data_IF_191060871819
#
_entry.id   IF_191060871819
#
_cell.length_a   1.000
_cell.length_b   1.000
_cell.length_c   1.000
_cell.angle_alpha   90.00
_cell.angle_beta   90.00
_cell.angle_gamma   90.00
#
_symmetry.space_group_name_H-M   'P 1'
#
loop_
_entity.id
_entity.type
_entity.pdbx_description
1 polymer ?
#
# COMPACT_ATOMS: atom_id res chain seq x y z
N UNK A 1 17.05 -9.36 -6.96
CA UNK A 1 15.55 -8.78 -6.85
C UNK A 1 14.75 -9.72 -5.44
N UNK A 2 14.23 -8.81 -4.77
CA UNK A 2 13.56 -8.99 -3.84
C UNK A 2 11.95 -8.58 -3.58
N UNK A 3 11.21 -9.17 -3.09
CA UNK A 3 10.27 -8.74 -2.37
C UNK A 3 9.88 -8.96 -1.54
N UNK A 4 9.17 -7.52 -0.44
CA UNK A 4 8.16 -7.85 0.42
C UNK A 4 7.02 -7.61 0.55
N UNK A 5 6.83 -7.84 2.06
CA UNK A 5 5.27 -7.59 2.41
C UNK A 5 5.07 -7.14 3.96
N UNK A 6 4.37 -6.18 4.56
CA UNK A 6 4.81 -5.94 5.94
C UNK A 6 3.08 -5.23 6.19
N UNK A 7 2.26 -5.70 7.43
CA UNK A 7 1.46 -5.02 7.68
C UNK A 7 1.53 -4.22 8.83
N UNK A 8 0.48 -3.10 9.06
CA UNK A 8 0.86 -2.17 10.17
C UNK A 8 -0.52 -2.18 10.89
N UNK A 9 -0.62 -1.78 11.93
CA UNK A 9 -1.90 -1.37 12.97
C UNK A 9 -2.17 -0.15 12.41
N UNK A 10 -1.77 0.93 11.86
CA UNK A 10 -2.07 2.12 11.29
C UNK A 10 -1.59 2.90 10.25
N UNK A 11 -2.30 3.72 9.58
CA UNK A 11 -2.02 4.24 8.29
C UNK A 11 -0.33 5.31 8.46
N UNK A 12 -0.49 5.68 9.37
CA UNK A 12 0.64 6.49 10.13
C UNK A 12 1.76 6.06 10.28
N UNK A 13 2.10 4.43 11.08
CA UNK A 13 3.10 3.77 10.91
C UNK A 13 3.47 2.94 9.77
N UNK A 14 2.74 2.67 8.81
CA UNK A 14 2.98 2.16 7.44
C UNK A 14 4.04 3.68 6.25
N UNK A 15 3.07 4.75 7.00
CA UNK A 15 3.55 5.90 6.23
C UNK A 15 4.66 6.23 6.20
N UNK A 16 4.92 6.71 7.61
CA UNK A 16 6.55 6.45 8.81
C UNK A 16 7.93 6.08 8.19
N UNK A 17 7.26 4.45 8.14
CA UNK A 17 8.25 3.59 7.58
C UNK A 17 8.45 4.04 6.38
N UNK A 18 7.84 4.27 5.36
CA UNK A 18 8.12 4.67 4.12
C UNK A 18 9.26 6.01 3.88
N UNK A 19 8.66 7.24 4.83
CA UNK A 19 9.17 8.25 4.01
C UNK A 19 10.71 7.74 5.40
N UNK A 20 11.01 7.51 6.64
CA UNK A 20 12.51 6.94 7.27
C UNK A 20 13.24 6.05 6.26
N UNK A 21 12.59 5.15 5.57
CA UNK A 21 13.23 4.46 4.72
C UNK A 21 14.10 5.50 3.70
N UNK A 22 13.34 5.95 2.54
CA UNK A 22 14.25 7.12 1.69
C UNK A 22 14.92 8.32 2.59
N UNK A 23 14.51 8.68 3.90
CA UNK A 23 15.60 9.77 4.47
C UNK A 23 16.88 9.18 5.04
N UNK A 24 16.41 7.57 5.13
CA UNK A 24 17.97 7.03 5.57
C UNK A 24 18.65 6.33 4.07
N UNK A 25 18.45 7.20 3.16
CA UNK A 25 19.12 6.76 1.98
C UNK A 25 19.36 5.30 1.51
N UNK A 26 17.79 4.56 1.70
CA UNK A 26 17.89 3.10 1.62
C UNK A 26 17.38 2.95 0.02
N UNK A 27 18.04 2.55 -0.88
CA UNK A 27 17.97 2.85 -2.71
C UNK A 27 16.52 1.65 -2.54
N UNK A 28 15.41 1.37 -2.32
CA UNK A 28 14.34 0.95 -2.30
C UNK A 28 14.32 0.50 -4.01
N UNK A 29 13.63 -0.46 -4.66
CA UNK A 29 13.51 -0.07 -6.11
C UNK A 29 12.11 0.23 -5.95
N UNK A 30 11.14 -0.04 -4.81
CA UNK A 30 10.07 0.08 -5.23
C UNK A 30 8.32 -0.13 -3.83
N UNK A 31 8.17 1.07 -3.71
CA UNK A 31 6.88 0.57 -2.09
C UNK A 31 5.76 1.42 -2.39
N UNK A 32 5.15 0.19 -2.48
CA UNK A 32 3.39 0.55 -3.04
C UNK A 32 2.91 0.33 -1.47
N UNK A 33 1.91 1.28 -1.28
CA UNK A 33 0.69 1.32 0.16
C UNK A 33 -0.49 0.82 -0.06
N UNK A 34 -0.92 -0.13 0.43
CA UNK A 34 -2.52 -0.11 0.35
C UNK A 34 -2.91 -0.02 2.05
N UNK A 35 -4.48 0.55 2.17
CA UNK A 35 -4.99 1.11 3.22
C UNK A 35 -6.16 -0.46 3.41
N UNK A 36 -6.62 -0.68 4.59
CA UNK A 36 -7.06 -1.73 5.11
C UNK A 36 -8.26 -2.05 4.36
N UNK A 37 -9.21 -0.87 3.49
CA UNK A 37 -10.18 -0.94 2.56
C UNK A 37 -9.85 -1.32 1.10
N UNK A 38 -8.51 -1.14 0.67
CA UNK A 38 -7.80 -2.06 -0.35
C UNK A 38 -7.47 -3.17 -0.32
N UNK A 39 -7.15 -3.54 0.94
CA UNK A 39 -6.82 -4.52 1.41
C UNK A 39 -7.41 -5.82 1.45
N UNK A 40 -8.41 -5.41 2.24
CA UNK A 40 -9.83 -6.03 2.26
C UNK A 40 -10.19 -6.27 0.47
N UNK A 41 -10.69 -5.59 -0.44
CA UNK A 41 -11.19 -5.53 -2.19
C UNK A 41 -10.13 -6.34 -2.30
N UNK A 42 -9.03 -6.67 -2.37
CA UNK A 42 -7.68 -7.26 -2.78
C UNK A 42 -7.95 -8.77 -2.50
N UNK A 43 -8.09 -9.21 -0.91
CA UNK A 43 -8.77 -10.55 -0.51
C UNK A 43 -9.68 -11.16 -1.30
N UNK A 44 -10.98 -9.90 -1.18
CA UNK A 44 -12.26 -10.39 -2.27
C UNK A 44 -11.86 -10.73 -3.57
N UNK A 45 -11.01 -10.59 -4.14
CA UNK A 45 -10.93 -10.52 -5.66
C UNK A 45 -10.16 -11.57 -5.96
N UNK A 46 -8.77 -11.51 -4.88
CA UNK A 46 -7.67 -12.39 -5.18
C UNK A 46 -7.47 -13.73 -4.33
N UNK A 47 -8.22 -14.07 -3.66
CA UNK A 47 -8.28 -14.55 -2.19
C UNK A 47 -7.03 -14.89 -2.03
N UNK A 48 -6.52 -14.15 -1.47
CA UNK A 48 -5.14 -13.96 -0.60
C UNK A 48 -4.98 -13.93 0.96
N UNK A 49 -5.76 -13.45 1.55
CA UNK A 49 -6.36 -14.24 2.97
C UNK A 49 -5.08 -13.42 3.60
N UNK A 50 -4.93 -12.33 3.32
CA UNK A 50 -3.97 -11.17 3.74
C UNK A 50 -4.40 -10.15 5.06
N UNK A 51 -3.97 -10.00 6.36
CA UNK A 51 -4.82 -9.54 7.27
C UNK A 51 -4.99 -7.99 6.50
N UNK A 52 -6.06 -7.48 6.96
CA UNK A 52 -7.08 -6.44 6.46
C UNK A 52 -6.64 -5.07 7.42
N UNK A 53 -5.42 -4.92 7.24
CA UNK A 53 -5.03 -3.43 7.63
C UNK A 53 -4.06 -2.87 6.68
N UNK A 54 -3.65 -1.40 7.11
CA UNK A 54 -2.47 -0.45 6.01
C UNK A 54 -1.15 -1.68 5.69
N UNK A 55 -1.26 -1.70 5.01
CA UNK A 55 0.24 -3.03 4.20
C UNK A 55 1.33 -2.07 3.05
N UNK A 56 2.39 -2.55 3.04
CA UNK A 56 3.71 -2.35 2.45
C UNK A 56 3.53 -3.11 1.42
N UNK A 57 3.75 -2.98 0.47
CA UNK A 57 4.84 -4.04 -0.60
C UNK A 57 5.57 -3.52 -1.06
N UNK A 58 7.11 -4.13 -0.95
CA UNK A 58 8.31 -3.70 -0.98
C UNK A 58 8.89 -4.16 -2.67
N UNK A 59 9.78 -3.70 -2.91
CA UNK A 59 10.99 -4.60 -4.15
C UNK A 59 12.46 -3.71 -3.65
N UNK A 60 12.94 -5.11 -3.73
CA UNK A 60 14.73 -4.86 -3.11
C UNK A 60 14.93 -4.90 -4.52
N UNK A 61 16.20 -4.49 -5.18
CA UNK A 61 16.95 -4.31 -6.32
C UNK A 61 18.71 -4.56 -5.73
N UNK A 62 19.78 -5.19 -6.42
CA UNK A 62 21.03 -5.63 -6.12
C UNK A 62 21.71 -6.79 -6.20
N UNK A 63 22.78 -6.89 -5.59
CA UNK A 63 23.58 -8.29 -4.98
C UNK A 63 22.53 -8.87 -4.23
N UNK A 64 22.47 -10.07 -4.00
CA UNK A 64 22.05 -11.17 -2.75
C UNK A 64 22.26 -10.71 -1.51
N UNK A 65 23.97 -10.28 -1.12
CA UNK A 65 23.91 -9.72 -0.11
C UNK A 65 23.34 -8.36 0.14
N UNK A 66 23.15 -7.33 -1.05
CA UNK A 66 23.10 -6.00 -0.78
C UNK A 66 21.43 -5.90 -0.90
N UNK A 67 20.64 -6.79 -1.23
CA UNK A 67 19.13 -6.66 -1.36
C UNK A 67 18.74 -7.22 0.74
N UNK A 68 19.78 -8.59 0.96
CA UNK A 68 19.37 -8.41 2.23
C UNK A 68 19.67 -7.39 2.88
N UNK A 69 20.62 -6.83 3.13
CA UNK A 69 21.06 -5.68 3.84
C UNK A 69 20.05 -4.47 3.85
N UNK A 70 19.63 -4.50 2.88
CA UNK A 70 18.97 -3.31 2.54
C UNK A 70 16.96 -3.97 3.22
N UNK A 71 16.44 -5.39 3.25
CA UNK A 71 15.46 -6.13 3.72
C UNK A 71 15.54 -6.17 4.96
N UNK A 72 16.46 -6.07 6.09
CA UNK A 72 17.33 -5.96 7.24
C UNK A 72 16.48 -4.67 7.64
N UNK A 73 17.25 -4.04 6.96
CA UNK A 73 17.29 -2.17 7.42
C UNK A 73 15.87 -1.98 7.44
N UNK A 74 14.94 -2.48 6.19
CA UNK A 74 14.16 -2.01 6.51
C UNK A 74 12.42 -2.35 6.78
N UNK A 75 13.10 -3.81 7.42
CA UNK A 75 12.42 -4.31 8.50
C UNK A 75 12.75 -3.89 9.76
N UNK A 76 13.96 -3.33 10.54
CA UNK A 76 14.07 -2.86 11.88
C UNK A 76 12.87 -1.79 11.79
N UNK A 77 12.88 -0.56 10.77
CA UNK A 77 12.60 0.37 10.26
C UNK A 77 10.56 0.36 10.52
N UNK A 78 10.17 -0.58 10.03
CA UNK A 78 8.85 -1.18 9.31
C UNK A 78 8.19 -1.93 11.28
N UNK A 79 9.25 -2.73 11.74
CA UNK A 79 9.15 -2.79 13.39
C UNK A 79 9.06 -1.73 14.41
N UNK A 80 9.90 -0.72 14.37
CA UNK A 80 9.82 0.71 15.03
C UNK A 80 8.71 1.57 14.86
N UNK A 81 7.45 1.54 13.49
CA UNK A 81 6.72 1.93 13.36
C UNK A 81 5.29 1.10 13.78
N UNK A 82 5.75 0.26 14.16
CA UNK A 82 4.15 -1.14 14.89
C UNK A 82 3.79 -1.87 13.14
N UNK A 83 5.14 -1.91 12.54
CA UNK A 83 5.49 -3.64 11.37
C UNK A 83 4.79 -4.61 12.18
N UNK A 84 4.18 -5.48 11.56
CA UNK A 84 4.01 -6.45 12.09
C UNK A 84 4.22 -7.52 10.83
N UNK A 85 4.60 -8.96 10.90
CA UNK A 85 4.41 -10.06 9.78
C UNK A 85 5.28 -9.69 8.37
N UNK A 86 6.84 -9.26 8.76
CA UNK A 86 7.40 -8.75 7.47
C UNK A 86 7.75 -9.71 6.60
N UNK A 87 7.38 -10.15 5.99
CA UNK A 87 7.83 -11.20 5.01
C UNK A 87 8.48 -10.87 3.84
N UNK A 88 9.79 -11.59 2.90
CA UNK A 88 10.27 -11.15 2.16
C UNK A 88 10.88 -12.25 1.44
N UNK A 89 10.85 -12.68 0.00
CA UNK A 89 11.34 -13.66 -0.81
C UNK A 89 11.91 -13.03 -1.99
N UNK A 90 13.00 -13.74 -2.44
CA UNK A 90 13.61 -13.85 -3.57
C UNK A 90 13.42 -14.92 -4.64
N UNK A 91 12.43 -16.08 -4.15
CA UNK A 91 11.77 -16.83 -4.95
C UNK A 91 10.95 -16.04 -6.34
N UNK A 92 11.09 -15.88 -7.17
CA UNK A 92 10.20 -15.01 -8.23
C UNK A 92 8.70 -15.60 -8.74
N UNK A 93 8.09 -16.97 -8.26
CA UNK A 93 7.14 -17.43 -8.14
C UNK A 93 5.88 -16.59 -6.53
N UNK A 94 7.11 -16.69 -5.26
CA UNK A 94 6.78 -15.75 -4.60
C UNK A 94 6.38 -14.29 -4.97
N UNK A 95 7.33 -13.59 -5.20
CA UNK A 95 7.60 -11.93 -5.58
C UNK A 95 6.39 -11.54 -6.75
N UNK A 96 6.23 -12.71 -8.06
CA UNK A 96 5.27 -12.74 -8.68
C UNK A 96 3.74 -12.52 -8.46
N UNK A 97 3.57 -13.52 -7.25
CA UNK A 97 1.95 -13.50 -6.51
C UNK A 97 1.89 -12.29 -6.08
N UNK A 98 3.20 -11.51 -5.13
CA UNK A 98 2.73 -10.55 -4.67
C UNK A 98 2.61 -9.27 -5.36
N UNK A 99 2.95 -9.08 -6.17
CA UNK A 99 2.71 -8.17 -7.77
C UNK A 99 1.71 -7.93 -8.30
N UNK A 100 1.35 -9.16 -8.46
CA UNK A 100 0.15 -10.04 -8.90
C UNK A 100 -1.05 -9.66 -8.12
N UNK A 101 -1.24 -9.20 -6.61
CA UNK A 101 -2.23 -8.95 -5.66
C UNK A 101 -2.05 -7.49 -5.50
N UNK A 102 -1.02 -6.54 -5.95
CA UNK A 102 -0.78 -5.33 -5.89
C UNK A 102 -1.49 -4.77 -7.14
N UNK A 103 -1.52 -5.36 -8.40
CA UNK A 103 -2.11 -4.94 -9.93
C UNK A 103 -3.37 -5.29 -9.91
N UNK A 104 -3.88 -6.07 -9.13
CA UNK A 104 -5.30 -6.74 -8.79
C UNK A 104 -6.20 -5.72 -7.70
N UNK A 105 -5.44 -4.97 -7.17
CA UNK A 105 -5.82 -4.28 -6.20
C UNK A 105 -6.74 -3.07 -7.42
N UNK A 106 -6.31 -3.05 -8.46
CA UNK A 106 -6.87 -1.65 -9.17
C UNK A 106 -8.32 -2.19 -9.88
N UNK A 107 -8.33 -3.61 -9.39
CA UNK A 107 -9.99 -3.85 -10.60
C UNK A 107 -10.84 -4.54 -9.35
N UNK A 108 -10.24 -4.59 -7.81
CA UNK A 108 -10.98 -4.96 -7.06
C UNK A 108 -11.79 -4.12 -6.60
N UNK A 109 -12.11 -3.24 -6.44
CA UNK A 109 -13.35 -2.03 -6.50
C UNK A 109 -14.64 -2.33 -6.60
N UNK A 110 -15.02 -3.26 -8.09
CA UNK A 110 -16.28 -4.13 -7.99
C UNK A 110 -16.16 -5.26 -7.24
N UNK A 111 -15.37 -5.97 -6.58
CA UNK A 111 -15.38 -6.73 -5.10
C UNK A 111 -16.14 -6.03 -4.00
N UNK A 112 -15.86 -4.65 -3.66
CA UNK A 112 -16.09 -4.11 -2.77
C UNK A 112 -17.62 -4.03 -2.75
N UNK A 113 -18.54 -3.29 -3.94
CA UNK A 113 -20.00 -3.47 -4.43
C UNK A 113 -20.09 -3.74 -5.71
N UNK A 114 -20.38 -4.72 -6.08
CA UNK A 114 -20.93 -4.87 -7.74
C UNK A 114 -22.02 -3.95 -8.06
N UNK A 115 -21.69 -3.71 -9.12
CA UNK A 115 -22.32 -2.93 -9.97
C UNK A 115 -21.95 -1.45 -9.78
N UNK A 116 -21.60 -0.55 -8.92
CA UNK A 116 -20.72 0.38 -8.58
C UNK A 116 -19.51 1.21 -9.81
N UNK A 117 -19.29 2.04 -10.21
CA UNK A 117 -18.49 2.61 -10.86
C UNK A 117 -17.25 3.30 -9.93
N UNK A 118 -16.07 3.20 -10.75
CA UNK A 118 -14.82 3.58 -9.80
C UNK A 118 -14.43 4.90 -10.47
N UNK A 119 -14.32 6.29 -9.05
CA UNK A 119 -14.02 7.80 -9.54
C UNK A 119 -12.80 7.48 -8.47
N UNK A 120 -11.62 7.46 -9.24
CA UNK A 120 -10.08 7.76 -9.04
C UNK A 120 -9.38 8.96 -9.11
N UNK A 121 -8.61 9.66 -7.77
CA UNK A 121 -8.15 10.67 -7.64
C UNK A 121 -6.58 10.14 -8.35
N UNK A 122 -5.70 11.68 -8.21
CA UNK A 122 -4.38 11.30 -8.38
C UNK A 122 -3.72 12.37 -7.55
N UNK A 123 -2.87 12.26 -6.81
CA UNK A 123 -2.38 13.21 -5.36
C UNK A 123 -0.74 12.83 -5.54
N UNK A 124 -0.43 13.74 -5.78
CA UNK A 124 1.54 14.33 -5.65
C UNK A 124 1.78 15.09 -4.79
N UNK A 125 2.68 14.67 -3.68
CA UNK A 125 2.72 15.60 -2.22
C UNK A 125 4.48 15.31 -2.58
N UNK A 126 5.30 16.33 -2.00
CA UNK A 126 6.60 16.03 -1.30
C UNK A 126 6.72 14.93 -0.11
N UNK A 127 7.58 14.16 0.09
CA UNK A 127 7.36 13.14 0.75
C UNK A 127 7.48 13.11 2.45
N UNK A 128 7.40 14.54 2.99
CA UNK A 128 7.68 14.86 4.13
C UNK A 128 6.24 15.33 4.01
N UNK A 129 5.33 15.51 3.53
CA UNK A 129 4.01 15.72 3.55
C UNK A 129 3.01 14.88 3.28
N UNK A 130 3.58 13.43 3.12
CA UNK A 130 3.29 12.18 2.64
C UNK A 130 2.06 11.67 3.77
N UNK A 131 2.41 11.61 5.02
CA UNK A 131 1.90 11.28 6.12
C UNK A 131 0.43 12.10 6.27
N UNK A 132 0.92 13.50 6.67
CA UNK A 132 -0.30 13.96 6.65
C UNK A 132 -1.71 14.33 5.62
N UNK A 133 -0.90 14.08 4.14
CA UNK A 133 -2.30 14.05 3.05
C UNK A 133 -2.77 13.00 2.90
N UNK A 134 -2.02 11.91 3.25
CA UNK A 134 -2.99 10.62 3.55
C UNK A 134 -3.95 10.03 4.87
N UNK A 135 -3.38 11.21 5.84
CA UNK A 135 -4.35 11.02 7.06
C UNK A 135 -5.09 11.78 6.55
N UNK A 136 -4.91 13.17 6.15
CA UNK A 136 -6.32 13.83 5.73
C UNK A 136 -6.79 13.40 4.86
N UNK A 137 -6.94 12.33 3.54
CA UNK A 137 -7.66 12.00 2.73
C UNK A 137 -8.23 10.54 3.54
N UNK A 138 -7.99 10.06 4.29
CA UNK A 138 -8.74 9.02 5.34
C UNK A 138 -9.65 10.33 5.67
N UNK A 139 -9.75 10.53 6.71
CA UNK A 139 -10.56 11.21 7.54
C UNK A 139 -11.48 11.76 6.49
N UNK A 140 -11.26 12.62 5.31
CA UNK A 140 -12.35 12.99 4.46
C UNK A 140 -13.21 12.03 3.56
N UNK A 141 -12.27 10.37 3.72
CA UNK A 141 -13.01 9.24 3.36
C UNK A 141 -14.16 8.73 4.45
N UNK A 142 -13.76 8.50 5.49
CA UNK A 142 -14.31 8.71 6.56
C UNK A 142 -15.99 9.28 7.05
N UNK A 143 -15.48 10.85 6.62
CA UNK A 143 -16.71 11.86 6.98
C UNK A 143 -17.82 11.72 5.55
N UNK A 144 -16.87 10.82 4.27
CA UNK A 144 -18.27 10.52 3.01
C UNK A 144 -18.71 9.77 3.92
N UNK A 145 -20.20 9.54 2.45
CA UNK A 145 -20.45 8.38 2.53
C UNK A 145 -20.38 7.40 1.95
N UNK A 146 -19.15 8.04 0.68
CA UNK A 146 -18.94 7.14 -0.13
C UNK A 146 -17.72 5.67 0.42
N UNK A 147 -17.75 4.83 0.11
CA UNK A 147 -16.52 4.18 0.24
C UNK A 147 -15.25 4.49 -0.24
N UNK A 148 -14.31 4.33 0.17
CA UNK A 148 -12.77 5.22 -0.66
C UNK A 148 -12.23 3.85 0.02
N UNK A 149 -11.27 3.77 -0.78
CA UNK A 149 -9.68 2.96 -0.69
C UNK A 149 -8.74 4.23 -1.07
N UNK A 150 -7.23 3.81 -0.07
CA UNK A 150 -6.30 4.55 -0.40
C UNK A 150 -5.05 3.91 -0.76
N UNK A 151 -4.51 3.87 -2.30
CA UNK A 151 -3.76 3.26 -3.01
C UNK A 151 -2.64 4.06 -4.08
N UNK A 152 -1.30 3.63 -3.65
CA UNK A 152 -0.18 4.75 -3.85
C UNK A 152 1.55 3.80 -4.08
N UNK A 153 1.95 4.79 -5.09
CA UNK A 153 3.08 4.95 -5.41
C UNK A 153 4.38 5.63 -3.94
N UNK A 154 3.71 4.91 -3.06
CA UNK A 154 3.82 6.12 -1.88
C UNK A 154 5.93 6.57 -1.72
N UNK A 155 6.76 5.87 -2.40
CA UNK A 155 8.09 6.03 -2.69
C UNK A 155 8.37 7.23 -3.43
N UNK A 156 7.75 7.78 -4.27
CA UNK A 156 7.81 9.08 -4.70
C UNK A 156 6.56 10.22 -4.21
N UNK A 157 6.08 9.81 -3.07
CA UNK A 157 4.85 10.51 -2.62
C UNK A 157 3.56 10.91 -3.55
N UNK A 158 3.34 9.75 -4.15
CA UNK A 158 1.56 9.65 -5.32
C UNK A 158 0.93 8.74 -4.47
N UNK A 159 -0.09 9.07 -4.44
CA UNK A 159 -1.03 8.11 -4.03
C UNK A 159 -2.62 8.46 -4.81
N UNK A 160 -3.83 7.63 -4.60
CA UNK A 160 -4.51 7.47 -5.33
C UNK A 160 -6.11 7.41 -4.13
N UNK A 161 -7.18 7.79 -4.24
CA UNK A 161 -8.29 7.14 -4.05
C UNK A 161 -9.47 6.90 -4.62
N UNK A 162 -9.84 5.85 -4.63
CA UNK A 162 -10.36 4.91 -5.45
C UNK A 162 -11.44 5.05 -4.75
N UNK A 163 -12.84 6.21 -4.79
CA UNK A 163 -14.51 5.86 -4.58
C UNK A 163 -15.29 5.16 -5.64
N UNK A 164 -16.23 4.78 -4.58
CA UNK A 164 -17.16 3.87 -5.62
C UNK A 164 -18.40 4.65 -5.23
N UNK A 165 -18.56 4.85 -7.04
CA UNK A 165 -20.01 5.36 -7.06
C UNK A 165 -20.80 4.89 -7.92
N UNK A 166 -22.24 5.17 -7.31
CA UNK A 166 -23.29 4.31 -7.72
C UNK A 166 -23.97 5.22 -8.85
N UNK A 167 -23.57 4.31 -10.21
CA UNK A 167 -24.10 4.61 -11.56
C UNK A 167 -25.86 5.99 -11.54
N UNK A 168 -26.42 5.56 -10.96
CA UNK A 168 -27.99 6.27 -11.06
C UNK A 168 -28.03 7.28 -9.97
N UNK A 169 -27.03 7.33 -8.85
CA UNK A 169 -27.05 7.96 -7.62
C UNK A 169 -26.58 9.48 -7.79
N UNK A 170 -27.27 10.40 -8.68
CA UNK A 170 -26.86 11.48 -8.91
C UNK A 170 -27.63 12.57 -7.67
N UNK A 171 -26.46 12.28 -6.97
CA UNK A 171 -26.65 13.46 -5.58
C UNK A 171 -25.44 14.58 -5.80
#
# INVERSE_FOLDING_TARGET
>A
VASAICAFETVEGAVNTVIETIQLGVPIARVEFLDDTAIRATNLYSKLGLKETPTLFLEFHGSPRWVQEQSETVQEIAEANGGADFAWSTKEEERSRLWQARHDSIYSNKALRPGCDCYTTDICVPISRLAESILTAREDIEASPLIGKIIGHVGDGNFHIAYLIEPDNAA
#
